data_IF_670133853431
#
_entry.id   IF_670133853431
#
_cell.length_a   1.000
_cell.length_b   1.000
_cell.length_c   1.000
_cell.angle_alpha   90.00
_cell.angle_beta   90.00
_cell.angle_gamma   90.00
#
_symmetry.space_group_name_H-M   'P 1'
#
loop_
_entity.id
_entity.type
_entity.pdbx_description
1 polymer ?
#
# COMPACT_ATOMS: atom_id res chain seq x y z
N UNK A 1 30.95 -27.75 -9.89
CA UNK A 1 31.32 -29.02 -9.71
C UNK A 1 31.00 -29.56 -11.31
N UNK A 2 31.30 -29.94 -11.91
CA UNK A 2 30.88 -30.62 -13.88
C UNK A 2 31.64 -29.04 -14.12
N UNK A 3 33.19 -29.90 -15.20
CA UNK A 3 33.79 -30.37 -15.84
C UNK A 3 33.48 -29.76 -17.27
N UNK A 4 34.71 -29.68 -18.15
CA UNK A 4 35.17 -30.05 -19.42
C UNK A 4 34.83 -28.69 -20.36
N UNK A 5 36.16 -28.22 -20.84
CA UNK A 5 36.69 -28.42 -21.97
C UNK A 5 36.09 -28.43 -23.25
N UNK A 6 36.96 -27.11 -24.09
CA UNK A 6 36.59 -27.27 -25.39
C UNK A 6 37.88 -26.32 -26.14
N UNK A 7 38.98 -27.00 -26.08
CA UNK A 7 40.35 -27.05 -26.78
C UNK A 7 40.23 -26.06 -27.89
N UNK A 8 41.41 -25.70 -28.10
CA UNK A 8 42.28 -25.61 -29.89
C UNK A 8 41.46 -25.90 -30.76
N UNK A 9 41.16 -24.75 -32.02
CA UNK A 9 41.53 -24.91 -33.19
C UNK A 9 41.94 -23.76 -33.57
N UNK A 10 43.36 -22.78 -33.49
CA UNK A 10 43.70 -21.53 -35.16
C UNK A 10 45.04 -22.55 -35.10
N UNK A 11 44.77 -23.27 -36.08
CA UNK A 11 45.61 -23.25 -36.67
C UNK A 11 45.68 -23.37 -38.59
N UNK A 12 45.40 -22.04 -38.80
CA UNK A 12 45.16 -22.61 -40.77
C UNK A 12 46.07 -23.44 -41.32
N UNK A 13 46.40 -24.46 -42.26
CA UNK A 13 47.14 -24.40 -42.93
C UNK A 13 46.62 -23.89 -44.33
N UNK A 14 47.55 -22.94 -44.47
CA UNK A 14 47.58 -22.05 -46.26
C UNK A 14 48.31 -23.11 -46.91
N UNK A 15 47.86 -23.74 -47.45
CA UNK A 15 48.23 -24.76 -48.43
C UNK A 15 47.35 -24.95 -50.03
N UNK A 16 48.19 -25.40 -51.01
CA UNK A 16 47.18 -25.08 -52.59
C UNK A 16 46.82 -24.53 -53.02
N UNK A 17 47.83 -23.21 -53.45
CA UNK A 17 47.79 -23.07 -54.69
C UNK A 17 48.86 -23.33 -55.18
N UNK A 18 48.69 -24.54 -56.07
CA UNK A 18 49.21 -24.97 -57.11
C UNK A 18 48.68 -25.28 -58.08
N UNK A 19 48.94 -24.61 -58.73
CA UNK A 19 48.60 -24.36 -60.38
C UNK A 19 49.52 -25.46 -60.79
N UNK A 20 48.82 -26.45 -60.87
CA UNK A 20 48.86 -27.65 -61.83
C UNK A 20 49.39 -26.85 -63.48
N UNK A 21 50.67 -26.27 -63.55
CA UNK A 21 51.75 -26.03 -64.35
C UNK A 21 51.42 -27.57 -65.48
N UNK A 22 50.76 -27.50 -66.29
CA UNK A 22 50.35 -28.62 -67.52
C UNK A 22 51.74 -28.19 -67.98
N UNK A 23 53.10 -28.58 -68.35
CA UNK A 23 53.84 -28.36 -69.24
C UNK A 23 53.66 -29.29 -69.97
N UNK A 24 53.07 -28.20 -71.30
CA UNK A 24 52.76 -28.53 -72.23
C UNK A 24 53.60 -29.14 -73.49
N UNK A 25 54.77 -29.49 -72.84
CA UNK A 25 56.22 -29.51 -73.96
C UNK A 25 56.02 -30.91 -73.88
N UNK A 26 55.87 -31.68 -74.80
CA UNK A 26 55.75 -33.25 -74.84
C UNK A 26 54.93 -33.08 -76.48
N UNK A 27 54.98 -32.00 -77.41
CA UNK A 27 54.95 -32.68 -78.51
C UNK A 27 55.45 -32.46 -79.33
N UNK A 28 57.08 -33.05 -78.95
CA UNK A 28 57.90 -33.80 -79.75
C UNK A 28 57.40 -35.33 -80.31
N UNK A 29 56.85 -35.26 -81.27
CA UNK A 29 56.78 -36.96 -81.68
C UNK A 29 57.80 -37.60 -81.53
N UNK A 30 57.96 -38.15 -80.39
CA UNK A 30 58.90 -39.19 -80.13
C UNK A 30 59.10 -40.18 -81.43
N UNK A 31 60.58 -39.58 -82.23
CA UNK A 31 60.82 -40.54 -83.30
C UNK A 31 61.63 -41.93 -82.80
N UNK A 32 60.70 -42.70 -83.11
CA UNK A 32 60.66 -44.13 -82.79
C UNK A 32 59.71 -45.23 -83.25
N UNK A 33 60.10 -45.27 -84.26
CA UNK A 33 60.51 -46.01 -85.42
C UNK A 33 59.74 -47.03 -86.51
N UNK A 34 59.13 -46.84 -87.42
CA UNK A 34 58.57 -47.14 -88.65
C UNK A 34 57.99 -48.35 -88.62
N UNK A 35 57.16 -48.54 -89.50
CA UNK A 35 56.51 -49.91 -89.99
C UNK A 35 56.59 -49.08 -91.40
N UNK A 36 57.46 -49.65 -92.29
CA UNK A 36 57.48 -49.75 -93.71
C UNK A 36 58.18 -51.36 -93.35
N UNK A 37 57.39 -52.20 -93.69
CA UNK A 37 58.11 -53.75 -93.92
C UNK A 37 58.09 -53.53 -95.76
N UNK A 38 59.12 -52.46 -95.91
CA UNK A 38 59.35 -52.09 -96.94
C UNK A 38 60.59 -51.27 -96.79
N UNK A 39 60.92 -50.47 -95.84
CA UNK A 39 61.93 -50.72 -95.20
C UNK A 39 63.15 -50.63 -95.62
N UNK A 40 63.71 -51.91 -96.41
CA UNK A 40 64.82 -51.31 -97.03
C UNK A 40 65.11 -52.96 -98.29
N UNK A 41 64.73 -54.19 -97.38
CA UNK A 41 64.72 -54.95 -99.06
C UNK A 41 64.55 -56.46 -98.46
N UNK A 42 64.22 -57.34 -99.52
CA UNK A 42 63.24 -58.66 -99.35
C UNK A 42 63.96 -59.63 -98.43
N UNK A 43 62.35 -60.29 -98.00
CA UNK A 43 62.20 -61.55 -97.56
C UNK A 43 60.82 -61.82 -98.54
N UNK A 44 60.82 -62.63 -99.56
CA UNK A 44 60.14 -62.46 -101.11
C UNK A 44 58.93 -63.47 -99.91
N UNK A 45 57.75 -62.71 -100.18
CA UNK A 45 56.43 -63.26 -99.80
C UNK A 45 55.51 -62.28 -98.51
N UNK A 46 55.91 -61.37 -97.76
CA UNK A 46 54.92 -60.67 -97.04
C UNK A 46 53.93 -60.07 -97.72
N UNK A 47 52.56 -60.32 -97.86
CA UNK A 47 51.50 -59.73 -98.33
C UNK A 47 51.24 -58.07 -97.69
N UNK A 48 51.46 -57.25 -97.83
CA UNK A 48 51.25 -55.85 -97.73
C UNK A 48 49.62 -55.24 -97.49
N UNK A 49 49.37 -54.87 -96.73
CA UNK A 49 48.03 -53.62 -96.36
C UNK A 49 48.34 -52.11 -96.47
N UNK A 50 47.19 -51.84 -96.84
CA UNK A 50 47.28 -50.13 -96.83
C UNK A 50 46.41 -50.09 -95.58
N UNK A 51 46.59 -49.16 -94.95
CA UNK A 51 45.96 -48.25 -93.88
C UNK A 51 45.15 -47.74 -94.52
N UNK A 52 43.64 -47.58 -94.04
CA UNK A 52 42.27 -46.66 -94.19
C UNK A 52 42.53 -45.30 -93.84
N UNK A 53 43.52 -45.58 -92.73
CA UNK A 53 43.49 -43.75 -92.14
C UNK A 53 44.55 -42.94 -92.30
N UNK A 54 46.03 -43.66 -92.64
CA UNK A 54 46.77 -42.51 -93.42
C UNK A 54 47.16 -43.07 -94.42
N UNK A 55 46.75 -44.05 -94.93
CA UNK A 55 47.31 -44.27 -96.68
C UNK A 55 48.20 -44.86 -96.72
N UNK A 56 49.21 -45.28 -95.78
CA UNK A 56 50.64 -45.90 -96.08
C UNK A 56 50.40 -47.63 -95.96
N UNK A 57 51.52 -47.93 -96.42
CA UNK A 57 51.12 -49.58 -96.63
C UNK A 57 52.20 -49.92 -94.89
N UNK A 58 51.72 -51.31 -94.53
CA UNK A 58 52.12 -52.17 -93.58
C UNK A 58 52.08 -53.66 -93.89
N UNK A 59 53.20 -54.17 -93.20
CA UNK A 59 53.14 -55.79 -93.22
C UNK A 59 51.67 -56.28 -92.35
N UNK A 60 51.35 -57.15 -92.51
CA UNK A 60 50.33 -58.05 -91.37
C UNK A 60 50.45 -57.67 -90.54
N UNK A 61 51.67 -58.06 -89.55
CA UNK A 61 52.00 -57.97 -88.16
C UNK A 61 51.81 -56.17 -87.76
N UNK A 62 51.94 -55.17 -88.55
CA UNK A 62 51.82 -54.12 -87.60
C UNK A 62 50.40 -53.30 -88.18
N UNK A 63 49.67 -53.84 -89.05
CA UNK A 63 48.28 -54.02 -89.56
C UNK A 63 46.84 -54.48 -88.39
N UNK A 64 46.19 -53.89 -87.91
CA UNK A 64 44.88 -54.57 -86.80
C UNK A 64 43.95 -54.78 -87.86
N UNK A 65 43.11 -55.50 -87.72
CA UNK A 65 41.94 -55.48 -87.95
C UNK A 65 41.34 -54.62 -86.84
N UNK A 66 40.34 -53.45 -87.83
CA UNK A 66 40.02 -52.64 -86.42
C UNK A 66 38.62 -53.68 -85.96
N UNK A 67 37.89 -53.66 -84.57
CA UNK A 67 36.77 -54.03 -84.51
C UNK A 67 35.52 -54.03 -84.74
N UNK A 68 35.13 -53.27 -85.61
CA UNK A 68 33.87 -52.59 -85.65
C UNK A 68 33.91 -52.69 -87.15
N UNK A 69 34.77 -52.72 -88.10
CA UNK A 69 35.08 -52.54 -89.53
C UNK A 69 36.04 -53.29 -90.17
N UNK A 70 35.74 -54.03 -91.60
CA UNK A 70 36.24 -54.75 -92.54
C UNK A 70 37.56 -53.77 -92.62
N UNK A 71 38.15 -53.32 -92.72
CA UNK A 71 39.10 -52.02 -92.87
C UNK A 71 40.35 -52.63 -91.88
N UNK A 72 41.37 -52.65 -92.12
CA UNK A 72 42.55 -52.59 -91.59
C UNK A 72 43.46 -51.19 -91.37
N UNK A 73 44.05 -51.24 -90.28
CA UNK A 73 44.54 -49.87 -89.53
C UNK A 73 45.92 -50.09 -89.33
N UNK A 74 47.08 -49.23 -89.44
CA UNK A 74 48.29 -49.45 -89.28
C UNK A 74 48.08 -48.86 -87.18
N UNK A 75 48.98 -49.80 -86.50
CA UNK A 75 49.41 -49.91 -85.21
C UNK A 75 49.53 -47.90 -84.71
N UNK A 76 50.32 -47.73 -85.52
CA UNK A 76 50.32 -45.97 -85.15
C UNK A 76 49.27 -45.27 -85.24
N UNK A 77 48.22 -45.32 -86.27
CA UNK A 77 46.52 -44.30 -86.41
C UNK A 77 45.94 -45.60 -85.19
N UNK A 78 45.93 -46.63 -85.27
CA UNK A 78 45.17 -47.60 -84.22
C UNK A 78 46.06 -46.84 -82.66
N UNK A 79 47.16 -46.16 -82.47
CA UNK A 79 47.49 -45.89 -80.78
C UNK A 79 47.00 -44.51 -81.20
N UNK A 80 47.14 -44.15 -81.70
CA UNK A 80 46.61 -42.05 -82.21
C UNK A 80 44.78 -42.26 -81.82
N UNK A 81 44.24 -43.09 -82.41
CA UNK A 81 42.86 -43.07 -81.71
C UNK A 81 42.57 -43.42 -80.35
N UNK A 82 43.08 -44.63 -80.05
CA UNK A 82 43.61 -45.03 -78.30
C UNK A 82 43.30 -43.74 -77.86
N UNK A 83 44.61 -42.99 -78.30
CA UNK A 83 45.03 -41.74 -77.46
C UNK A 83 44.16 -40.78 -77.34
N UNK A 84 43.58 -40.16 -78.61
CA UNK A 84 42.90 -39.21 -78.56
C UNK A 84 41.13 -39.59 -78.02
N UNK A 85 40.59 -40.92 -77.68
CA UNK A 85 39.94 -41.65 -76.79
C UNK A 85 39.54 -41.45 -75.42
N UNK A 86 41.54 -41.62 -75.07
CA UNK A 86 41.35 -41.31 -73.52
C UNK A 86 41.49 -40.36 -73.18
N UNK A 87 42.63 -39.19 -74.22
CA UNK A 87 42.22 -37.74 -73.55
C UNK A 87 40.81 -37.35 -74.13
N UNK A 88 40.09 -37.49 -74.62
CA UNK A 88 38.40 -37.26 -74.90
C UNK A 88 37.75 -37.62 -73.66
N UNK A 89 38.24 -38.76 -72.57
CA UNK A 89 37.53 -39.19 -71.91
C UNK A 89 38.31 -38.43 -70.39
N UNK A 90 39.67 -38.44 -70.45
CA UNK A 90 40.14 -37.68 -69.37
C UNK A 90 39.67 -36.00 -69.78
N UNK A 91 38.96 -35.62 -70.89
CA UNK A 91 38.89 -34.20 -70.80
C UNK A 91 37.54 -33.86 -70.18
N UNK A 92 36.64 -34.98 -71.02
CA UNK A 92 35.43 -35.14 -70.18
C UNK A 92 35.29 -35.34 -68.41
N UNK A 93 36.13 -36.05 -67.91
CA UNK A 93 36.31 -36.29 -66.30
C UNK A 93 36.72 -34.72 -65.59
N UNK A 94 37.92 -34.74 -65.98
CA UNK A 94 38.22 -33.21 -65.46
C UNK A 94 37.23 -31.90 -65.55
N UNK A 95 36.39 -31.71 -66.79
CA UNK A 95 35.67 -30.94 -66.74
C UNK A 95 34.55 -31.17 -65.86
N UNK A 96 33.75 -32.69 -65.59
CA UNK A 96 33.23 -32.88 -64.43
C UNK A 96 33.51 -32.87 -62.89
N UNK A 97 35.08 -33.10 -62.70
CA UNK A 97 35.73 -32.43 -61.80
C UNK A 97 35.59 -30.99 -61.55
N UNK A 98 35.61 -30.14 -62.17
CA UNK A 98 35.82 -29.01 -62.19
C UNK A 98 34.45 -28.57 -61.59
N UNK A 99 33.25 -28.83 -62.12
CA UNK A 99 31.82 -28.65 -61.83
C UNK A 99 31.97 -28.99 -60.48
N UNK A 100 31.83 -29.95 -60.13
CA UNK A 100 31.85 -30.65 -58.72
C UNK A 100 32.67 -29.77 -57.73
N UNK A 101 34.31 -29.26 -58.08
CA UNK A 101 34.99 -28.59 -57.00
C UNK A 101 34.01 -27.05 -57.14
N UNK A 102 33.78 -26.15 -58.41
CA UNK A 102 32.90 -25.49 -58.93
C UNK A 102 31.68 -25.09 -57.64
N UNK A 103 30.78 -26.38 -57.57
CA UNK A 103 29.36 -26.40 -56.98
C UNK A 103 29.65 -26.30 -55.32
N UNK A 104 30.60 -27.88 -55.00
CA UNK A 104 31.01 -27.72 -53.40
C UNK A 104 32.08 -26.18 -52.96
N UNK A 105 32.53 -25.59 -53.37
CA UNK A 105 32.93 -24.12 -53.11
C UNK A 105 31.84 -23.02 -53.17
N UNK A 106 30.71 -22.98 -54.10
CA UNK A 106 29.70 -22.44 -54.22
C UNK A 106 28.54 -23.00 -52.37
N UNK A 107 28.74 -23.85 -52.68
CA UNK A 107 28.01 -23.95 -51.23
C UNK A 107 28.65 -24.07 -49.99
N UNK A 108 30.24 -23.98 -49.89
CA UNK A 108 30.67 -24.01 -48.49
C UNK A 108 30.58 -22.27 -48.65
N UNK A 109 30.62 -21.42 -49.62
CA UNK A 109 30.41 -20.29 -49.41
C UNK A 109 29.26 -19.83 -48.77
N UNK A 110 28.29 -20.57 -49.26
CA UNK A 110 26.37 -20.20 -48.58
C UNK A 110 26.38 -20.77 -47.41
N UNK A 111 26.91 -21.76 -47.57
CA UNK A 111 27.43 -22.21 -45.65
C UNK A 111 27.91 -21.68 -44.66
N UNK A 112 29.07 -20.80 -44.96
CA UNK A 112 29.59 -19.68 -44.25
C UNK A 112 28.74 -18.46 -43.96
N UNK A 113 28.34 -18.23 -45.34
CA UNK A 113 27.19 -16.80 -44.74
C UNK A 113 26.17 -17.04 -43.94
N UNK A 114 25.26 -18.36 -43.90
CA UNK A 114 24.15 -19.13 -42.84
C UNK A 114 24.61 -18.94 -41.51
N UNK A 115 26.42 -19.07 -41.22
CA UNK A 115 27.03 -19.53 -40.11
C UNK A 115 27.26 -18.46 -39.46
N UNK A 116 27.83 -17.11 -40.34
CA UNK A 116 27.75 -15.84 -39.93
C UNK A 116 26.34 -15.28 -39.68
N UNK A 117 25.09 -15.23 -40.50
CA UNK A 117 24.23 -15.02 -39.77
C UNK A 117 23.73 -15.36 -38.94
N UNK A 118 23.74 -17.02 -38.45
CA UNK A 118 23.30 -17.40 -37.22
C UNK A 118 23.96 -16.96 -35.95
N UNK A 119 25.35 -17.11 -35.94
CA UNK A 119 26.41 -16.07 -35.17
C UNK A 119 25.56 -15.12 -34.67
N UNK A 120 25.28 -14.07 -35.67
CA UNK A 120 24.79 -12.47 -35.32
C UNK A 120 23.56 -12.44 -34.72
N UNK A 121 22.50 -13.41 -34.83
CA UNK A 121 21.29 -13.67 -34.60
C UNK A 121 21.80 -14.50 -32.86
N UNK A 122 22.69 -14.86 -32.40
CA UNK A 122 22.85 -15.87 -31.28
C UNK A 122 23.87 -14.81 -30.38
N UNK A 123 24.28 -13.57 -30.75
CA UNK A 123 25.04 -12.47 -30.23
C UNK A 123 23.63 -11.30 -29.77
N UNK A 124 22.89 -11.06 -30.82
CA UNK A 124 22.01 -10.44 -30.48
C UNK A 124 20.84 -11.01 -29.16
N UNK A 125 20.11 -12.52 -29.54
CA UNK A 125 19.53 -13.10 -28.11
C UNK A 125 20.39 -13.06 -26.96
N UNK A 126 21.76 -13.21 -26.79
CA UNK A 126 22.44 -13.28 -25.58
C UNK A 126 22.63 -11.69 -25.23
N UNK A 127 22.86 -10.75 -25.45
CA UNK A 127 22.09 -9.00 -25.13
C UNK A 127 21.17 -9.11 -25.02
N UNK A 128 19.96 -10.12 -25.59
CA UNK A 128 18.41 -9.45 -25.29
C UNK A 128 18.23 -10.06 -24.05
N UNK A 129 18.50 -11.73 -23.67
CA UNK A 129 18.83 -12.48 -22.26
C UNK A 129 19.23 -11.38 -21.62
N UNK A 130 20.50 -11.21 -21.57
CA UNK A 130 21.55 -10.50 -20.84
C UNK A 130 20.49 -8.72 -20.28
N UNK A 131 20.03 -8.33 -20.86
CA UNK A 131 19.28 -7.23 -20.77
C UNK A 131 18.16 -7.29 -19.99
N UNK A 132 17.03 -8.96 -20.09
CA UNK A 132 16.30 -9.32 -19.33
C UNK A 132 16.54 -9.60 -18.27
N UNK A 133 17.10 -10.22 -18.21
CA UNK A 133 17.87 -11.27 -16.53
C UNK A 133 18.70 -10.12 -16.32
N UNK A 134 18.23 -8.69 -16.01
CA UNK A 134 19.13 -7.57 -15.18
C UNK A 134 18.36 -7.83 -13.96
N UNK A 135 19.41 -9.02 -12.74
CA UNK A 135 18.64 -9.29 -11.39
C UNK A 135 18.49 -8.16 -10.90
N UNK A 136 19.47 -6.65 -11.03
CA UNK A 136 18.77 -5.86 -10.61
C UNK A 136 17.31 -5.52 -10.49
N UNK A 137 17.19 -5.54 -11.65
CA UNK A 137 15.18 -5.23 -11.69
C UNK A 137 14.35 -5.57 -10.82
N UNK A 138 15.20 -7.13 -10.43
CA UNK A 138 13.92 -8.29 -9.51
C UNK A 138 14.34 -7.74 -8.42
N UNK A 139 15.83 -7.71 -7.84
CA UNK A 139 15.80 -7.53 -6.75
C UNK A 139 15.93 -6.20 -6.44
N UNK A 140 15.79 -5.05 -7.08
CA UNK A 140 14.78 -3.57 -7.02
C UNK A 140 13.30 -3.67 -6.36
N UNK A 141 12.91 -4.46 -7.28
CA UNK A 141 11.06 -4.93 -7.03
C UNK A 141 11.36 -5.59 -6.20
N UNK A 142 11.62 -6.79 -5.27
CA UNK A 142 11.91 -7.67 -4.29
C UNK A 142 11.87 -6.14 -3.09
N UNK A 143 12.84 -5.60 -2.90
CA UNK A 143 13.17 -4.25 -2.02
C UNK A 143 12.26 -3.56 -1.44
N UNK A 144 10.89 -3.11 -3.24
CA UNK A 144 9.83 -1.76 -2.92
C UNK A 144 9.08 -2.74 -2.54
N UNK A 145 8.95 -4.05 -2.49
CA UNK A 145 8.00 -5.19 -1.86
C UNK A 145 8.10 -5.24 -0.67
N UNK A 146 9.47 -5.20 -0.08
CA UNK A 146 9.53 -5.61 1.35
C UNK A 146 9.72 -4.37 2.01
N UNK A 147 9.71 -3.04 1.44
CA UNK A 147 9.57 -1.38 2.10
C UNK A 147 7.94 -1.15 2.35
N UNK A 148 7.23 -1.66 0.88
CA UNK A 148 5.60 -1.55 1.14
C UNK A 148 5.36 -2.60 2.34
N UNK A 149 5.48 -3.76 2.35
CA UNK A 149 5.36 -4.59 3.57
C UNK A 149 5.35 -3.85 4.42
N UNK A 150 6.73 -3.81 5.06
CA UNK A 150 6.87 -3.05 6.19
C UNK A 150 6.42 -1.49 6.59
N UNK A 151 5.94 -0.61 5.81
CA UNK A 151 5.30 0.37 5.75
C UNK A 151 3.75 0.45 6.13
N UNK A 152 2.91 -1.16 4.96
CA UNK A 152 1.73 -1.53 5.82
C UNK A 152 1.77 -1.89 6.71
N UNK A 153 2.71 -2.69 7.28
CA UNK A 153 2.77 -3.58 8.67
C UNK A 153 2.41 -2.17 9.90
N UNK A 154 3.32 -0.84 10.18
CA UNK A 154 4.03 0.09 10.49
C UNK A 154 2.16 0.76 10.43
N UNK A 155 1.64 1.09 9.32
CA UNK A 155 0.29 1.16 9.41
C UNK A 155 -1.04 0.83 10.04
N UNK A 156 -0.98 -0.63 9.99
CA UNK A 156 -2.30 -1.18 10.48
C UNK A 156 -2.03 -1.13 12.16
N UNK A 157 -0.57 -1.42 12.75
CA UNK A 157 -0.76 -0.95 14.14
C UNK A 157 -0.27 0.68 15.00
N UNK A 158 -0.55 1.42 13.71
CA UNK A 158 -1.32 2.92 13.88
C UNK A 158 -2.78 2.76 13.88
N UNK A 159 -3.42 2.18 13.14
CA UNK A 159 -4.73 1.89 13.44
C UNK A 159 -5.41 1.59 14.32
N UNK A 160 -4.84 -0.13 14.77
CA UNK A 160 -5.17 -0.61 15.77
C UNK A 160 -4.71 0.56 17.24
N UNK A 161 -3.78 1.74 17.09
CA UNK A 161 -3.85 2.40 17.97
C UNK A 161 -4.83 3.45 18.17
N UNK A 162 -5.25 4.21 17.64
CA UNK A 162 -6.41 4.95 17.02
C UNK A 162 -7.49 4.13 17.52
N UNK A 163 -7.90 3.26 17.34
CA UNK A 163 -9.34 2.30 17.54
C UNK A 163 -9.11 2.35 18.85
N UNK A 164 -8.25 1.90 19.60
CA UNK A 164 -8.17 1.74 20.98
C UNK A 164 -8.23 3.28 21.38
N UNK A 165 -7.69 4.51 21.03
CA UNK A 165 -7.62 5.40 21.52
C UNK A 165 -9.27 5.92 21.35
N UNK A 166 -10.18 5.52 20.23
CA UNK A 166 -11.86 5.81 19.92
C UNK A 166 -12.12 5.11 21.08
N UNK A 167 -12.14 4.30 21.15
CA UNK A 167 -12.61 3.12 22.14
C UNK A 167 -13.08 3.67 23.10
N UNK A 168 -11.45 3.89 23.87
CA UNK A 168 -11.83 4.72 25.22
C UNK A 168 -12.21 5.90 25.40
N UNK A 169 -12.08 6.94 24.53
CA UNK A 169 -12.83 8.07 24.19
C UNK A 169 -14.13 8.05 24.49
N UNK A 170 -14.36 6.66 23.21
CA UNK A 170 -16.68 6.90 23.89
C UNK A 170 -16.79 6.37 24.74
N UNK A 171 -15.75 5.58 25.76
CA UNK A 171 -16.06 5.11 27.09
C UNK A 171 -16.58 6.08 27.85
N UNK A 172 -15.11 7.33 28.00
CA UNK A 172 -14.56 8.30 28.75
C UNK A 172 -16.19 9.24 28.44
N UNK A 173 -16.40 9.56 27.42
CA UNK A 173 -17.97 10.37 26.68
C UNK A 173 -18.92 9.91 27.25
N UNK A 174 -19.19 8.27 27.64
CA UNK A 174 -20.67 7.93 28.06
C UNK A 174 -20.90 7.99 29.60
N UNK A 175 -19.64 7.82 29.77
CA UNK A 175 -19.08 8.04 31.27
C UNK A 175 -19.47 9.73 31.98
N UNK A 176 -19.02 10.58 31.19
CA UNK A 176 -19.18 12.05 31.45
C UNK A 176 -21.04 12.56 31.09
N UNK A 177 -20.84 11.81 30.23
CA UNK A 177 -22.81 12.11 29.85
C UNK A 177 -23.50 11.40 31.13
N UNK A 178 -23.51 10.30 31.40
CA UNK A 178 -23.95 10.41 32.86
C UNK A 178 -23.93 10.81 33.74
N UNK A 179 -22.42 11.32 34.23
CA UNK A 179 -22.34 12.20 35.10
C UNK A 179 -22.54 13.64 35.09
N UNK A 180 -23.05 13.97 34.03
CA UNK A 180 -24.13 15.11 33.41
C UNK A 180 -25.52 15.20 33.80
N UNK A 181 -26.08 13.95 33.60
CA UNK A 181 -27.57 13.74 33.91
C UNK A 181 -27.83 13.36 35.21
N UNK A 182 -26.58 12.99 35.71
CA UNK A 182 -26.82 13.04 37.86
C UNK A 182 -26.77 14.20 37.67
N UNK A 183 -25.68 15.83 37.64
CA UNK A 183 -25.95 16.29 37.61
C UNK A 183 -26.81 17.37 37.58
N UNK A 184 -27.69 17.04 36.16
CA UNK A 184 -28.84 18.05 36.44
C UNK A 184 -29.99 17.60 37.11
N UNK A 185 -29.94 15.87 37.52
CA UNK A 185 -30.74 15.86 38.28
C UNK A 185 -30.68 16.40 40.22
N UNK A 186 -29.50 16.16 40.34
CA UNK A 186 -29.03 16.90 41.94
C UNK A 186 -29.74 18.51 41.73
N UNK A 187 -28.93 19.16 40.42
CA UNK A 187 -30.02 20.79 40.57
C UNK A 187 -30.94 20.97 40.53
N UNK A 188 -32.24 19.90 40.03
CA UNK A 188 -33.72 19.92 40.04
C UNK A 188 -33.86 19.85 41.33
N UNK A 189 -33.39 18.77 42.53
CA UNK A 189 -33.63 18.78 43.91
C UNK A 189 -33.40 19.97 44.62
N UNK A 190 -31.99 20.68 44.08
CA UNK A 190 -31.64 21.66 44.98
C UNK A 190 -33.01 22.88 44.73
N UNK A 191 -33.10 22.85 43.24
CA UNK A 191 -34.16 23.87 42.65
C UNK A 191 -35.75 23.56 43.53
N UNK A 192 -35.85 22.25 43.68
CA UNK A 192 -37.49 21.96 44.14
C UNK A 192 -37.08 22.48 45.82
N UNK A 193 -36.08 22.09 46.58
CA UNK A 193 -35.72 22.90 48.04
C UNK A 193 -36.03 24.12 48.21
N UNK A 194 -34.91 24.98 47.33
CA UNK A 194 -34.85 26.17 47.59
C UNK A 194 -36.15 26.77 47.16
N UNK A 195 -37.00 26.38 46.33
CA UNK A 195 -38.38 26.67 46.15
C UNK A 195 -39.17 26.70 47.58
N UNK A 196 -39.42 25.48 47.74
CA UNK A 196 -39.63 24.54 48.96
C UNK A 196 -39.10 25.65 50.81
N UNK A 197 -37.88 26.25 50.49
CA UNK A 197 -37.73 27.12 51.46
C UNK A 197 -37.96 29.17 51.75
N UNK A 198 -37.73 28.90 50.13
CA UNK A 198 -38.49 30.44 50.01
C UNK A 198 -40.03 30.69 50.17
N UNK A 199 -40.65 29.64 49.80
CA UNK A 199 -42.59 29.05 50.30
C UNK A 199 -42.08 29.76 52.23
N UNK A 200 -41.56 28.92 52.89
CA UNK A 200 -41.42 28.73 54.40
C UNK A 200 -41.15 30.05 54.60
N UNK A 201 -39.98 30.63 54.37
CA UNK A 201 -39.51 31.92 54.38
C UNK A 201 -40.54 33.35 54.39
N UNK A 202 -41.43 32.95 53.29
CA UNK A 202 -42.29 33.80 53.19
C UNK A 202 -43.54 33.59 54.22
N UNK A 203 -43.97 32.80 54.58
CA UNK A 203 -44.80 32.03 55.62
C UNK A 203 -44.71 32.66 56.89
N UNK A 204 -43.14 32.15 57.18
CA UNK A 204 -42.85 33.10 58.57
C UNK A 204 -42.70 34.43 58.67
N UNK A 205 -41.99 35.08 57.71
CA UNK A 205 -42.35 36.57 57.46
C UNK A 205 -43.53 37.29 57.72
N UNK A 206 -45.24 36.46 56.85
CA UNK A 206 -46.39 36.84 57.02
C UNK A 206 -46.69 36.58 58.34
N UNK A 207 -46.38 35.50 59.49
CA UNK A 207 -46.61 35.32 60.37
C UNK A 207 -45.82 36.26 61.62
N UNK A 208 -44.85 36.66 61.48
CA UNK A 208 -43.91 37.42 61.80
C UNK A 208 -44.99 39.07 61.82
N UNK A 209 -44.84 39.73 60.77
CA UNK A 209 -45.53 40.73 60.79
C UNK A 209 -46.98 40.76 61.30
N UNK A 210 -47.50 39.35 61.57
CA UNK A 210 -48.71 39.33 62.24
C UNK A 210 -48.32 39.92 63.36
N UNK A 211 -47.58 38.76 64.45
CA UNK A 211 -47.61 38.95 65.76
C UNK A 211 -46.63 40.54 65.74
N UNK A 212 -46.06 41.15 65.22
CA UNK A 212 -45.61 42.65 65.66
C UNK A 212 -46.36 43.20 65.03
N UNK A 213 -47.41 43.54 64.11
CA UNK A 213 -48.83 44.44 63.97
C UNK A 213 -49.82 43.69 65.65
N UNK A 214 -49.86 42.68 65.98
CA UNK A 214 -50.65 42.71 67.52
C UNK A 214 -49.70 43.18 68.56
N UNK A 215 -48.74 43.25 68.58
CA UNK A 215 -47.58 44.00 69.87
C UNK A 215 -47.89 45.30 69.43
N UNK A 216 -47.78 45.99 68.17
CA UNK A 216 -47.93 47.53 68.18
C UNK A 216 -49.46 47.67 68.73
N UNK A 217 -50.50 46.85 68.48
CA UNK A 217 -51.78 46.95 68.74
C UNK A 217 -52.32 46.98 69.93
N UNK A 218 -51.45 46.19 70.50
CA UNK A 218 -51.56 45.98 72.20
C UNK A 218 -50.23 46.66 73.04
N UNK A 219 -50.81 47.16 74.18
CA UNK A 219 -49.93 47.92 75.44
C UNK A 219 -49.39 47.02 76.16
N UNK A 220 -48.40 46.28 76.97
CA UNK A 220 -48.38 45.49 77.95
C UNK A 220 -48.63 46.14 78.95
N UNK A 221 -49.65 45.45 79.70
CA UNK A 221 -50.27 46.28 80.69
C UNK A 221 -49.03 47.18 81.74
N UNK A 222 -47.80 46.00 82.28
CA UNK A 222 -46.65 46.70 82.55
C UNK A 222 -46.19 47.68 82.62
N UNK A 223 -45.79 48.25 80.83
CA UNK A 223 -45.44 49.55 80.19
C UNK A 223 -46.77 50.82 80.64
N UNK A 224 -47.48 50.68 80.38
CA UNK A 224 -48.78 51.10 81.02
C UNK A 224 -48.92 51.62 82.51
N UNK A 225 -48.31 50.95 83.25
CA UNK A 225 -48.29 50.71 84.59
C UNK A 225 -47.73 51.98 85.36
N UNK A 226 -46.67 52.32 84.90
CA UNK A 226 -45.28 53.20 84.66
C UNK A 226 -45.47 54.16 84.09
N UNK A 227 -46.78 54.42 82.93
CA UNK A 227 -46.73 55.84 82.22
C UNK A 227 -48.05 56.48 82.90
N UNK A 228 -48.99 55.67 83.84
CA UNK A 228 -49.62 56.22 84.32
C UNK A 228 -49.86 56.83 85.67
N UNK A 229 -50.04 57.82 86.08
CA UNK A 229 -50.56 57.81 87.53
C UNK A 229 -51.14 56.93 88.48
N UNK A 230 -50.89 56.48 89.67
CA UNK A 230 -51.39 55.47 90.44
C UNK A 230 -52.98 56.01 90.78
N UNK A 231 -53.36 56.92 90.72
CA UNK A 231 -55.24 57.05 90.30
C UNK A 231 -55.67 56.41 88.94
N UNK A 232 -55.24 56.78 88.08
CA UNK A 232 -55.87 56.33 86.80
C UNK A 232 -55.11 55.11 86.18
N UNK A 233 -54.06 54.56 86.86
CA UNK A 233 -53.69 53.02 86.91
C UNK A 233 -55.16 52.22 87.48
N UNK A 234 -55.48 52.70 88.39
CA UNK A 234 -56.68 52.03 88.87
C UNK A 234 -57.89 51.91 88.34
N UNK A 235 -58.17 52.90 87.85
CA UNK A 235 -59.28 53.14 86.73
C UNK A 235 -59.40 52.05 85.28
N UNK A 236 -58.05 52.43 85.29
CA UNK A 236 -57.77 51.41 83.99
C UNK A 236 -57.91 50.06 84.61
N UNK A 237 -57.31 49.63 85.97
CA UNK A 237 -57.27 48.27 86.11
C UNK A 237 -58.76 47.78 86.38
N UNK A 238 -59.68 48.50 86.50
CA UNK A 238 -60.83 48.01 87.14
C UNK A 238 -61.47 47.96 85.44
N UNK A 239 -61.46 49.08 84.52
CA UNK A 239 -62.17 49.25 83.29
C UNK A 239 -61.65 48.00 82.46
N UNK A 240 -60.74 47.61 82.34
CA UNK A 240 -59.85 46.38 81.83
C UNK A 240 -59.78 45.16 82.32
N UNK A 241 -60.35 44.77 83.33
CA UNK A 241 -59.89 43.67 84.62
C UNK A 241 -59.89 42.67 83.94
N UNK A 242 -61.62 42.21 82.88
CA UNK A 242 -61.30 40.96 82.66
C UNK A 242 -60.05 40.21 81.33
N UNK A 243 -60.07 41.38 80.44
CA UNK A 243 -59.01 41.47 79.66
C UNK A 243 -57.37 41.29 79.95
N UNK A 244 -57.13 42.32 81.55
CA UNK A 244 -56.03 41.66 82.28
C UNK A 244 -56.01 40.44 82.58
N UNK A 245 -56.93 39.88 83.45
CA UNK A 245 -56.92 38.33 83.81
C UNK A 245 -56.72 37.56 83.08
N UNK A 246 -57.60 37.44 81.78
CA UNK A 246 -56.80 36.21 80.80
C UNK A 246 -55.60 36.86 80.34
N UNK A 247 -55.18 38.08 79.90
CA UNK A 247 -53.69 38.06 79.24
C UNK A 247 -52.49 37.45 80.48
N UNK A 248 -52.83 38.02 81.27
CA UNK A 248 -51.91 37.58 82.68
C UNK A 248 -52.11 36.01 82.70
N UNK A 249 -52.61 34.96 83.05
CA UNK A 249 -53.65 33.79 82.55
C UNK A 249 -52.47 33.24 81.63
N UNK A 250 -52.71 33.56 80.29
CA UNK A 250 -52.06 33.45 79.42
C UNK A 250 -50.64 33.28 79.03
N UNK A 251 -50.21 34.70 79.42
CA UNK A 251 -48.82 34.61 79.88
C UNK A 251 -47.97 33.74 80.98
N UNK A 252 -48.60 33.24 82.17
CA UNK A 252 -48.12 32.31 83.02
C UNK A 252 -47.27 33.88 84.00
N UNK A 253 -48.07 34.63 84.46
CA UNK A 253 -47.55 35.34 85.35
C UNK A 253 -48.40 35.63 86.63
N UNK A 254 -48.13 34.69 87.47
CA UNK A 254 -49.21 34.85 88.90
C UNK A 254 -49.15 36.03 89.69
N UNK A 255 -48.11 36.66 90.15
CA UNK A 255 -47.59 38.19 90.95
C UNK A 255 -48.57 39.30 90.41
N UNK A 256 -48.90 38.75 88.81
CA UNK A 256 -49.38 40.40 88.51
C UNK A 256 -51.29 39.90 88.33
N UNK A 257 -51.53 39.02 88.57
CA UNK A 257 -52.67 38.24 88.65
C UNK A 257 -53.25 38.59 89.64
N UNK A 258 -52.51 38.54 91.00
CA UNK A 258 -52.46 38.64 92.20
C UNK A 258 -52.80 40.21 92.50
N UNK A 259 -52.20 41.09 91.86
CA UNK A 259 -52.20 42.62 92.25
C UNK A 259 -53.51 43.29 91.01
N UNK A 260 -54.05 42.83 90.42
CA UNK A 260 -55.55 43.14 89.56
C UNK A 260 -56.88 42.36 90.30
N UNK A 261 -56.16 40.89 91.47
CA UNK A 261 -57.20 41.08 92.40
C UNK A 261 -57.52 41.71 93.67
N UNK A 262 -56.18 41.81 93.96
CA UNK A 262 -56.17 42.43 95.71
C UNK A 262 -56.82 43.90 95.10
N UNK A 263 -57.03 44.66 94.10
CA UNK A 263 -57.57 45.49 93.93
C UNK A 263 -58.97 45.64 94.06
N UNK A 264 -60.01 44.77 94.32
CA UNK A 264 -60.91 44.33 94.62
C UNK A 264 -61.29 44.02 96.19
N UNK A 265 -60.17 43.83 97.21
CA UNK A 265 -60.16 44.16 98.43
C UNK A 265 -59.53 45.54 98.63
N UNK A 266 -59.10 46.34 98.25
CA UNK A 266 -58.95 48.00 98.56
C UNK A 266 -60.16 48.67 98.61
N UNK A 267 -60.71 48.68 97.62
CA UNK A 267 -62.26 48.82 97.02
C UNK A 267 -63.38 48.50 97.97
N UNK A 268 -63.68 47.60 98.39
CA UNK A 268 -63.97 47.37 99.73
C UNK A 268 -64.13 48.18 100.88
N UNK A 269 -62.93 48.92 101.09
CA UNK A 269 -63.04 49.56 102.33
C UNK A 269 -62.63 51.22 102.23
N UNK A 270 -62.81 51.37 100.56
CA UNK A 270 -63.13 53.17 99.66
C UNK A 270 -64.30 53.22 99.76
N UNK A 271 -65.53 52.46 99.75
CA UNK A 271 -66.75 53.04 99.62
C UNK A 271 -67.57 53.11 100.77
N UNK A 272 -66.75 53.33 101.87
CA UNK A 272 -67.44 54.03 103.33
C UNK A 272 -66.85 55.14 103.66
N UNK A 273 -65.86 55.79 102.97
CA UNK A 273 -65.26 56.79 103.09
C UNK A 273 -64.93 57.56 101.90
N UNK A 274 -66.03 58.70 101.31
CA UNK A 274 -66.09 59.87 100.69
C UNK A 274 -67.43 60.64 100.69
N UNK A 275 -67.20 61.37 101.61
CA UNK A 275 -67.78 62.71 101.73
C UNK A 275 -66.63 63.47 102.17
N UNK A 276 -66.14 64.45 101.22
CA UNK A 276 -64.94 65.23 101.43
C UNK A 276 -64.03 64.52 100.97
N UNK A 277 -63.39 65.07 99.76
CA UNK A 277 -63.33 66.17 99.53
C UNK A 277 -62.96 66.95 97.86
N UNK A 278 -63.78 67.55 97.37
CA UNK A 278 -63.61 68.31 96.42
C UNK A 278 -62.40 69.18 96.22
N UNK A 279 -61.21 68.59 95.81
CA UNK A 279 -59.94 69.62 95.17
C UNK A 279 -60.00 68.76 93.87
N UNK A 280 -59.93 70.47 92.86
CA UNK A 280 -59.27 69.73 91.74
C UNK A 280 -58.08 69.90 91.16
N UNK A 281 -58.36 68.85 91.42
CA UNK A 281 -56.70 67.77 90.80
C UNK A 281 -57.34 66.93 88.99
N UNK A 282 -57.78 67.80 88.45
CA UNK A 282 -57.52 67.20 87.27
C UNK A 282 -56.18 66.61 86.87
N UNK A 283 -56.07 65.66 86.87
CA UNK A 283 -54.77 64.70 86.14
C UNK A 283 -55.22 65.39 84.92
N UNK A 284 -53.84 65.59 84.61
CA UNK A 284 -53.13 66.20 83.22
C UNK A 284 -52.56 65.11 82.61
N UNK A 285 -53.01 63.49 82.65
CA UNK A 285 -53.04 62.58 81.92
C UNK A 285 -53.62 61.82 81.14
N UNK A 286 -52.63 62.21 80.10
CA UNK A 286 -53.16 62.39 78.60
C UNK A 286 -53.80 60.43 78.26
N UNK A 287 -55.42 60.45 78.34
CA UNK A 287 -55.86 60.07 78.89
C UNK A 287 -56.29 59.12 76.88
N UNK A 288 -55.41 58.28 76.51
CA UNK A 288 -55.78 57.79 74.95
C UNK A 288 -57.18 57.67 75.12
#
# INVERSE_FOLDING_TARGET
MRKHAYTLVQTLPKMLDTSLEFNDDSNKPSKNEKCYICTKKPQNSRKTLKCRQCNQWFCKDHARKNADERFLICLNCFKANIHQELTHQATLQINDLKNCIQESNSRKNQLRKDINHKKTQIEKLEIQINNKNSINNLEITQRKIEQESLMTNALTKEIETLERVLESSKSSEKENKMRLESIEGEIEEVEKYTNFMREEKNKLLTRYDELNKDMRDTVPYGRLKQAVCPKCCVKIKRRFRDQLLYGLRTEGTDSMIESVLAAKASFKAMSETDKMSTSGDACHCIIF
#
